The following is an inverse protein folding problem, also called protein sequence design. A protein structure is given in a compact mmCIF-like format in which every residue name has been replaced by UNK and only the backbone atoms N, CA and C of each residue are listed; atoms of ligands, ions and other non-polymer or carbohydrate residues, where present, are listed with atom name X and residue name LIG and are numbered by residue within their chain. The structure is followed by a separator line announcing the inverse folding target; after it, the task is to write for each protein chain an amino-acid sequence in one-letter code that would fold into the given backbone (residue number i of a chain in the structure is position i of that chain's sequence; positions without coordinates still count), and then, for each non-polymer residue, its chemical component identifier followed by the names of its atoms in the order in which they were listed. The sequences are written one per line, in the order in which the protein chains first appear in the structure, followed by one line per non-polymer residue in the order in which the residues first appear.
data_IF_911937764511
#
_entry.id   IF_911937764511
#
_cell.length_a   1.000
_cell.length_b   1.000
_cell.length_c   1.000
_cell.angle_alpha   90.00
_cell.angle_beta   90.00
_cell.angle_gamma   90.00
#
_symmetry.space_group_name_H-M   'P 1'
#
loop_
_entity.id
_entity.type
_entity.pdbx_description
1 polymer ?
#
# COMPACT_ATOMS: atom_id res chain seq x y z
N UNK A 1 1.34 22.57 5.66
CA UNK A 1 2.26 22.45 5.97
C UNK A 1 3.39 23.19 6.58
N UNK A 2 4.29 22.45 7.51
CA UNK A 2 4.93 22.96 7.89
C UNK A 2 6.16 22.17 8.13
N UNK A 3 7.79 23.03 8.01
CA UNK A 3 8.91 21.72 8.24
C UNK A 3 9.42 22.11 9.16
N UNK A 4 9.70 21.35 10.34
CA UNK A 4 10.18 21.40 11.71
C UNK A 4 11.40 20.52 11.80
N UNK A 5 12.59 21.54 11.88
CA UNK A 5 13.90 20.29 12.35
C UNK A 5 13.18 18.93 13.75
N UNK A 6 13.72 17.75 13.53
CA UNK A 6 13.77 17.17 14.62
C UNK A 6 13.82 17.30 15.55
N UNK A 7 15.16 18.05 16.17
CA UNK A 7 15.15 18.93 17.62
C UNK A 7 14.30 19.37 17.99
N UNK A 8 13.48 19.98 17.28
CA UNK A 8 12.74 20.74 18.22
C UNK A 8 11.50 19.97 18.56
N UNK A 9 10.98 18.42 17.72
CA UNK A 9 10.09 17.32 18.30
C UNK A 9 10.42 16.66 19.41
N UNK A 10 9.69 16.68 20.18
CA UNK A 10 9.64 15.16 21.34
C UNK A 10 8.64 14.16 20.38
N UNK A 11 9.74 12.97 20.60
CA UNK A 11 9.65 12.03 19.53
C UNK A 11 8.78 10.67 21.07
N UNK A 12 7.92 10.25 20.92
CA UNK A 12 7.15 9.49 22.16
C UNK A 12 7.57 8.06 20.95
N UNK A 13 7.86 6.96 22.22
CA UNK A 13 7.48 5.80 22.22
C UNK A 13 6.03 5.20 22.31
N UNK A 14 5.33 5.28 21.42
CA UNK A 14 3.88 4.48 21.25
C UNK A 14 3.79 3.99 20.47
N UNK A 15 4.31 3.23 19.28
CA UNK A 15 4.46 2.70 18.18
C UNK A 15 4.53 1.11 18.15
N UNK A 16 3.33 0.45 19.19
CA UNK A 16 3.45 -0.81 19.96
C UNK A 16 2.18 -1.62 19.39
N UNK A 17 2.60 -1.91 17.56
CA UNK A 17 1.39 -2.45 16.94
C UNK A 17 1.91 -4.10 16.67
N UNK A 18 0.91 -4.46 16.27
CA UNK A 18 0.26 -5.91 15.78
C UNK A 18 1.02 -6.10 14.59
N UNK A 19 1.25 -5.32 13.20
CA UNK A 19 2.20 -5.02 12.31
C UNK A 19 2.47 -3.83 11.77
N UNK A 20 3.38 -3.44 10.76
CA UNK A 20 4.65 -3.05 10.74
C UNK A 20 5.35 -1.83 11.32
N UNK A 21 5.39 -2.64 12.79
CA UNK A 21 6.16 -2.63 14.00
C UNK A 21 7.58 -2.05 13.50
N UNK A 22 7.95 -2.69 12.43
CA UNK A 22 9.68 -2.00 11.92
C UNK A 22 9.98 -0.45 11.10
N UNK A 23 8.31 0.15 10.65
CA UNK A 23 8.68 1.73 10.78
C UNK A 23 8.65 2.54 11.53
N UNK A 24 8.48 2.27 12.86
CA UNK A 24 8.55 2.87 14.31
C UNK A 24 7.92 4.30 13.99
N UNK A 25 6.59 3.81 13.24
CA UNK A 25 5.14 5.29 13.32
C UNK A 25 4.98 5.83 14.51
N UNK A 26 5.88 6.29 15.57
CA UNK A 26 5.59 6.92 16.63
C UNK A 26 5.14 8.35 16.12
N UNK A 27 4.69 8.84 17.41
CA UNK A 27 3.89 10.45 17.33
C UNK A 27 5.04 10.73 17.91
N UNK A 28 5.15 12.17 16.74
CA UNK A 28 5.71 13.22 17.21
C UNK A 28 5.50 14.60 17.65
N UNK A 29 5.51 15.21 18.44
CA UNK A 29 5.05 16.27 19.70
C UNK A 29 5.51 17.68 18.92
N UNK A 30 4.78 18.37 18.64
CA UNK A 30 5.49 20.31 18.83
C UNK A 30 4.91 20.56 19.76
N UNK A 31 5.56 21.35 20.89
CA UNK A 31 5.00 22.40 22.30
C UNK A 31 5.38 23.46 21.63
N UNK A 32 4.60 24.70 21.91
CA UNK A 32 5.05 26.09 21.13
C UNK A 32 6.13 26.19 20.36
N UNK A 33 6.28 25.46 19.08
CA UNK A 33 7.76 25.41 18.11
C UNK A 33 7.59 26.92 17.26
N UNK A 34 8.36 28.06 17.28
CA UNK A 34 7.79 29.18 15.77
C UNK A 34 8.50 28.39 14.83
N UNK A 35 7.69 28.63 13.86
CA UNK A 35 8.00 28.30 12.39
C UNK A 35 8.32 29.43 11.80
N UNK A 36 9.25 29.64 11.16
CA UNK A 36 9.20 30.51 10.05
C UNK A 36 8.60 30.56 9.08
N UNK A 37 8.26 31.78 7.90
CA UNK A 37 7.06 31.38 7.61
C UNK A 37 7.78 30.58 6.30
N UNK A 38 8.63 30.71 5.75
CA UNK A 38 9.51 30.38 4.57
C UNK A 38 9.21 28.35 4.64
N UNK A 39 9.26 28.04 6.34
CA UNK A 39 8.97 26.98 6.23
C UNK A 39 7.29 25.96 6.34
N UNK A 40 6.38 27.13 5.88
CA UNK A 40 4.83 26.60 5.65
C UNK A 40 4.47 27.11 4.15
N UNK A 41 3.84 25.96 4.09
CA UNK A 41 3.11 25.53 3.25
C UNK A 41 1.53 25.78 3.06
N UNK A 42 0.58 26.27 2.49
CA UNK A 42 -0.80 25.62 3.09
C UNK A 42 -0.84 24.60 1.89
N UNK A 43 -1.77 24.06 2.65
CA UNK A 43 -2.45 22.60 2.14
C UNK A 43 -2.79 22.33 0.88
N UNK A 44 -3.90 23.67 0.64
CA UNK A 44 -4.36 23.57 -0.89
C UNK A 44 -3.44 23.97 -1.06
N UNK A 45 -2.47 24.18 -1.58
CA UNK A 45 -2.15 24.89 -2.77
C UNK A 45 -0.70 23.69 -3.50
N UNK A 46 -0.42 23.16 -2.15
CA UNK A 46 0.20 21.67 -2.43
C UNK A 46 -0.75 20.25 -3.19
N UNK A 47 -2.08 20.49 -2.60
CA UNK A 47 -3.03 19.25 -2.99
C UNK A 47 -3.33 19.20 -4.25
N UNK A 48 -3.45 21.03 -4.86
CA UNK A 48 -3.92 21.52 -6.08
C UNK A 48 -2.68 21.33 -6.92
N UNK A 49 -1.06 21.10 -7.18
CA UNK A 49 -0.37 20.51 -7.87
C UNK A 49 0.20 21.96 -8.15
N UNK A 50 -0.15 23.11 -7.96
CA UNK A 50 0.25 24.50 -8.92
C UNK A 50 1.56 24.77 -8.19
N UNK A 51 2.52 24.22 -7.82
CA UNK A 51 3.90 24.37 -7.28
C UNK A 51 4.39 25.31 -8.53
N UNK A 52 4.77 25.86 -9.01
CA UNK A 52 6.10 26.32 -9.83
C UNK A 52 7.10 25.66 -9.71
N UNK A 53 7.55 24.36 -10.17
CA UNK A 53 8.68 23.63 -10.77
C UNK A 53 9.42 23.76 -12.11
N UNK A 54 10.45 23.48 -12.31
CA UNK A 54 11.17 23.12 -13.49
C UNK A 54 11.34 21.58 -13.45
N UNK A 55 11.74 21.19 -12.16
CA UNK A 55 11.48 20.14 -11.97
C UNK A 55 10.43 19.30 -12.50
N UNK A 56 10.11 18.34 -13.33
CA UNK A 56 8.74 17.97 -14.40
C UNK A 56 8.34 16.80 -13.00
N UNK A 57 8.88 15.76 -12.23
CA UNK A 57 8.40 15.39 -10.72
C UNK A 57 7.44 15.72 -9.86
N UNK A 58 8.74 17.28 -9.91
CA UNK A 58 7.53 18.32 -8.55
C UNK A 58 6.18 18.76 -9.55
N UNK A 59 5.90 18.65 -10.68
CA UNK A 59 4.53 19.06 -11.18
C UNK A 59 3.56 18.42 -10.68
N UNK A 60 3.40 17.07 -10.52
CA UNK A 60 2.67 16.24 -10.58
C UNK A 60 1.55 16.37 -9.03
N UNK A 61 0.17 16.59 -9.09
CA UNK A 61 -0.62 16.19 -7.76
C UNK A 61 -0.07 15.29 -6.27
N UNK A 62 0.67 16.11 -5.25
CA UNK A 62 0.81 15.02 -4.06
C UNK A 62 0.64 13.65 -4.32
N UNK A 63 -0.73 13.20 -3.82
CA UNK A 63 -1.40 12.32 -3.55
C UNK A 63 -1.25 10.99 -4.85
N UNK A 64 -1.73 11.59 -6.06
CA UNK A 64 -0.91 10.25 -7.30
C UNK A 64 0.36 10.07 -6.92
N UNK A 65 1.33 10.87 -6.82
CA UNK A 65 2.78 10.26 -6.63
C UNK A 65 2.62 9.62 -4.98
N UNK A 66 2.16 10.39 -4.37
CA UNK A 66 2.57 9.47 -3.29
C UNK A 66 1.83 7.80 -3.13
N UNK A 67 0.34 7.85 -3.98
CA UNK A 67 -0.27 6.45 -4.34
C UNK A 67 1.03 5.51 -4.95
N UNK A 68 1.46 6.52 -6.08
CA UNK A 68 2.10 5.09 -7.07
C UNK A 68 3.89 5.16 -5.69
N UNK A 69 4.37 5.90 -5.63
CA UNK A 69 5.57 5.36 -4.60
C UNK A 69 4.93 4.71 -3.40
N UNK A 70 3.48 4.31 -3.14
CA UNK A 70 3.39 3.68 -1.98
C UNK A 70 2.97 1.73 -2.32
N UNK A 71 2.62 1.93 -3.57
CA UNK A 71 2.55 0.51 -4.47
C UNK A 71 3.46 -0.67 -4.20
N UNK A 72 4.29 -0.19 -4.70
CA UNK A 72 5.77 -0.96 -4.39
C UNK A 72 5.91 -1.79 -2.70
N UNK A 73 5.75 -1.47 -1.88
CA UNK A 73 5.18 -1.71 -0.55
C UNK A 73 5.06 -3.01 -0.09
N UNK A 74 3.62 -2.68 -0.87
CA UNK A 74 2.39 -3.94 -0.51
C UNK A 74 2.16 -4.60 -1.64
N UNK A 75 2.67 -4.51 -2.78
CA UNK A 75 3.37 -5.37 -3.70
C UNK A 75 4.56 -6.55 -3.41
N UNK A 76 5.01 -5.58 -2.60
CA UNK A 76 6.41 -6.35 -2.03
C UNK A 76 5.55 -7.68 -0.78
N UNK A 77 4.81 -7.08 -0.34
CA UNK A 77 4.82 -7.89 0.87
C UNK A 77 3.97 -9.53 -0.14
N UNK A 78 3.02 -9.15 -0.86
CA UNK A 78 2.45 -10.25 -1.36
C UNK A 78 3.36 -10.97 -2.12
N UNK A 79 4.46 -10.59 -2.88
CA UNK A 79 5.18 -11.46 -3.44
C UNK A 79 6.60 -11.98 -2.75
N UNK A 80 7.21 -11.56 -1.73
CA UNK A 80 7.18 -11.91 -0.25
C UNK A 80 6.51 -13.23 0.62
N UNK A 81 4.98 -13.05 0.33
CA UNK A 81 3.98 -14.37 1.31
C UNK A 81 4.44 -15.72 -0.06
N UNK A 82 4.27 -15.21 -1.52
CA UNK A 82 4.58 -15.86 -2.23
C UNK A 82 5.75 -16.89 -2.29
N UNK A 83 6.51 -15.87 -1.98
CA UNK A 83 8.27 -16.82 -1.77
C UNK A 83 8.17 -17.33 -0.71
N UNK A 84 7.86 -16.95 0.43
CA UNK A 84 7.75 -17.57 1.68
C UNK A 84 7.01 -19.18 1.71
N UNK A 85 5.76 -19.14 0.96
CA UNK A 85 5.24 -20.11 0.33
C UNK A 85 5.60 -21.35 -0.30
N UNK A 86 6.51 -20.87 -1.19
CA UNK A 86 6.46 -21.95 -1.76
C UNK A 86 8.06 -22.40 -1.79
N UNK A 87 8.95 -21.41 -0.87
CA UNK A 87 10.11 -22.22 0.00
C UNK A 87 9.85 -23.34 0.78
N UNK A 88 8.72 -23.01 1.70
CA UNK A 88 8.40 -24.31 2.38
C UNK A 88 7.14 -25.67 1.90
N UNK A 89 6.65 -25.38 0.91
CA UNK A 89 5.94 -26.29 -0.06
C UNK A 89 6.30 -27.67 -0.39
N UNK A 90 7.55 -27.53 -0.82
CA UNK A 90 8.32 -28.94 -0.87
C UNK A 90 8.33 -29.99 0.30
N UNK A 91 8.47 -29.30 1.53
CA UNK A 91 8.97 -30.17 2.93
C UNK A 91 7.52 -30.83 3.25
N UNK A 92 6.47 -30.08 3.26
CA UNK A 92 5.05 -29.87 3.72
C UNK A 92 3.60 -31.22 3.21
N UNK A 93 3.67 -31.80 4.38
CA UNK A 93 2.42 -32.79 4.48
C UNK A 93 1.03 -31.78 4.39
N UNK A 94 0.11 -32.30 4.47
CA UNK A 94 -0.98 -31.82 5.01
C UNK A 94 -1.51 -32.89 6.35
N UNK A 95 -1.42 -32.28 7.14
CA UNK A 95 -1.77 -33.41 8.62
C UNK A 95 -2.96 -33.44 8.45
N UNK A 96 -3.43 -34.88 8.86
CA UNK A 96 -4.59 -35.20 9.09
C UNK A 96 -5.48 -35.87 7.51
N UNK A 97 -4.41 -35.50 6.43
CA UNK A 97 -4.78 -36.19 5.10
C UNK A 97 -3.86 -37.78 4.89
N UNK A 98 -4.21 -37.78 3.57
CA UNK A 98 -2.97 -39.05 2.90
C UNK A 98 -1.83 -38.50 2.28
N UNK A 99 -2.08 -37.14 1.94
CA UNK A 99 -1.18 -35.64 1.51
C UNK A 99 0.24 -35.92 2.13
N UNK A 100 1.16 -36.34 1.63
CA UNK A 100 2.49 -36.65 2.45
C UNK A 100 3.09 -35.42 2.05
N UNK A 101 2.24 -34.80 0.63
CA UNK A 101 3.46 -33.58 -0.07
C UNK A 101 2.42 -32.63 -0.43
N UNK A 102 2.16 -31.48 0.31
CA UNK A 102 1.19 -30.58 -0.76
C UNK A 102 1.33 -29.27 -1.64
N UNK A 103 2.19 -30.30 -2.66
CA UNK A 103 2.18 -30.13 -3.53
C UNK A 103 1.52 -31.15 -4.44
N UNK A 104 1.12 -32.37 -3.77
CA UNK A 104 0.31 -33.17 -4.92
C UNK A 104 -1.56 -33.00 -4.38
N UNK A 105 -1.42 -32.45 -3.43
CA UNK A 105 -3.15 -31.84 -3.12
C UNK A 105 -3.85 -31.11 -3.99
N UNK A 106 -4.57 -30.91 -4.61
CA UNK A 106 -5.42 -30.48 -5.58
C UNK A 106 -6.43 -29.38 -5.21
N UNK A 107 -6.02 -28.98 -3.59
CA UNK A 107 -6.76 -27.57 -3.01
C UNK A 107 -5.48 -26.52 -2.85
N UNK A 108 -4.36 -27.18 -2.87
CA UNK A 108 -3.25 -26.99 -2.76
C UNK A 108 -3.31 -25.47 -4.54
N UNK A 109 -3.14 -26.33 -5.41
CA UNK A 109 -3.05 -26.26 -6.66
C UNK A 109 -4.07 -24.78 -6.84
N UNK A 110 -5.40 -24.70 -6.54
CA UNK A 110 -6.44 -23.94 -6.66
C UNK A 110 -6.29 -22.36 -5.90
N UNK A 111 -5.45 -22.96 -4.45
CA UNK A 111 -5.31 -21.33 -3.99
C UNK A 111 -4.18 -21.42 -4.28
N UNK A 112 -3.01 -21.30 -4.71
CA UNK A 112 -1.99 -20.83 -5.61
C UNK A 112 -1.83 -20.55 -6.81
N UNK A 113 -2.89 -20.79 -7.65
CA UNK A 113 -2.96 -20.52 -8.37
C UNK A 113 -4.14 -18.92 -8.50
N UNK A 114 -4.97 -19.15 -7.54
CA UNK A 114 -5.98 -18.00 -7.35
C UNK A 114 -4.61 -16.50 -6.80
N UNK A 115 -4.31 -16.96 -5.30
CA UNK A 115 -3.27 -16.10 -5.08
C UNK A 115 -1.94 -15.46 -6.19
N UNK A 116 -2.16 -15.91 -7.01
CA UNK A 116 -0.69 -15.70 -8.28
C UNK A 116 -1.44 -14.45 -8.79
N UNK A 117 -2.93 -15.55 -9.46
CA UNK A 117 -3.96 -14.18 -10.34
C UNK A 117 -3.69 -13.08 -9.80
N UNK A 118 -3.97 -12.71 -8.01
CA UNK A 118 -4.19 -11.38 -7.42
C UNK A 118 -2.73 -11.18 -7.29
N UNK A 119 -1.65 -11.50 -7.58
CA UNK A 119 -0.35 -10.78 -7.25
C UNK A 119 -0.29 -10.35 -8.98
N UNK A 120 -0.47 -11.01 -10.27
CA UNK A 120 -0.44 -10.03 -11.38
C UNK A 120 -1.60 -8.98 -11.56
N UNK A 121 -2.63 -9.46 -10.73
CA UNK A 121 -3.51 -8.29 -11.01
C UNK A 121 -3.07 -6.85 -10.04
N UNK A 122 -2.45 -7.04 -8.89
CA UNK A 122 -1.92 -5.70 -8.58
C UNK A 122 -0.80 -5.48 -8.92
N UNK A 123 -0.08 -6.21 -9.87
CA UNK A 123 1.08 -5.76 -10.10
C UNK A 123 0.93 -5.39 -11.36
N UNK A 124 -0.40 -5.50 -12.04
CA UNK A 124 -0.72 -4.58 -13.23
C UNK A 124 -1.48 -3.24 -12.79
N UNK A 125 -1.85 -3.32 -11.64
CA UNK A 125 -2.83 -1.71 -11.01
C UNK A 125 -1.25 -1.11 -10.67
N UNK A 126 -0.52 -1.26 -9.95
CA UNK A 126 0.81 -0.59 -9.46
C UNK A 126 1.41 0.17 -10.97
N UNK A 127 1.75 -0.93 -11.77
CA UNK A 127 2.71 -0.32 -12.77
C UNK A 127 1.83 0.66 -13.58
N UNK A 128 0.10 0.41 -14.04
CA UNK A 128 -0.67 1.22 -14.63
C UNK A 128 -0.63 3.14 -13.94
N UNK A 129 -1.02 2.73 -12.70
CA UNK A 129 -0.59 4.09 -11.46
C UNK A 129 0.53 4.50 -11.73
N UNK A 130 1.70 4.14 -11.49
CA UNK A 130 3.68 4.31 -12.09
C UNK A 130 3.43 4.77 -13.46
N UNK A 131 2.95 4.53 -14.37
CA UNK A 131 2.96 4.98 -15.74
C UNK A 131 2.58 6.03 -15.73
N UNK A 132 0.90 5.94 -15.35
CA UNK A 132 0.05 7.06 -15.57
C UNK A 132 0.70 8.59 -15.02
N UNK A 133 1.54 8.51 -13.53
CA UNK A 133 2.10 9.99 -13.05
C UNK A 133 3.28 10.18 -13.83
N UNK A 134 3.78 9.08 -14.10
CA UNK A 134 5.47 9.03 -15.19
C UNK A 134 5.11 9.93 -16.16
N UNK A 135 4.00 9.29 -17.39
CA UNK A 135 3.63 10.21 -18.56
C UNK A 135 3.66 11.57 -18.64
N UNK A 136 2.67 11.63 -16.97
CA UNK A 136 1.87 13.21 -16.98
C UNK A 136 2.88 13.75 -16.52
N UNK A 137 4.03 13.56 -15.51
CA UNK A 137 5.20 14.00 -15.17
C UNK A 137 5.94 14.65 -16.50
N UNK A 138 6.18 13.46 -17.17
CA UNK A 138 7.00 13.73 -18.87
C UNK A 138 6.89 14.51 -19.99
N UNK A 139 4.91 14.57 -19.80
CA UNK A 139 4.59 15.42 -20.63
C UNK A 139 3.62 16.47 -20.08
N UNK A 140 4.17 17.67 -18.99
CA UNK A 140 3.51 18.23 -18.02
C UNK A 140 2.04 18.33 -18.35
N UNK A 141 1.14 17.43 -18.81
CA UNK A 141 -0.19 17.72 -18.80
C UNK A 141 -0.96 17.12 -17.46
N UNK A 142 -2.07 18.10 -17.98
CA UNK A 142 -3.28 18.43 -16.88
C UNK A 142 -3.56 17.18 -16.36
N UNK A 143 -3.75 17.41 -14.88
CA UNK A 143 -4.84 16.42 -13.91
C UNK A 143 -6.04 16.37 -14.19
N UNK A 144 -6.76 15.32 -14.51
CA UNK A 144 -8.83 15.42 -14.37
C UNK A 144 -8.55 15.13 -12.58
N UNK A 145 -10.16 14.99 -12.59
CA UNK A 145 -10.61 15.15 -11.59
C UNK A 145 -10.35 13.55 -11.24
N UNK A 146 -11.04 12.93 -12.43
CA UNK A 146 -11.58 11.27 -12.88
C UNK A 146 -9.98 10.83 -12.62
N UNK A 147 -8.69 11.01 -13.21
CA UNK A 147 -7.45 10.54 -13.34
C UNK A 147 -6.83 10.53 -11.61
N UNK A 148 -7.22 11.44 -11.24
CA UNK A 148 -6.70 11.80 -9.44
C UNK A 148 -7.92 10.64 -8.88
N UNK A 149 -9.21 10.22 -8.96
CA UNK A 149 -9.50 9.56 -8.30
C UNK A 149 -9.15 8.12 -8.71
N UNK A 150 -9.04 7.76 -9.98
CA UNK A 150 -8.32 6.03 -10.32
C UNK A 150 -6.92 6.20 -9.92
N UNK A 151 -5.96 6.94 -9.74
CA UNK A 151 -5.16 6.75 -9.11
C UNK A 151 -4.82 6.40 -7.67
N UNK A 152 -6.35 6.95 -7.06
CA UNK A 152 -6.86 6.53 -5.52
C UNK A 152 -7.29 4.78 -5.59
N UNK A 153 -8.00 5.18 -6.40
CA UNK A 153 -8.57 3.61 -7.32
C UNK A 153 -7.65 2.37 -7.07
N UNK A 154 -6.80 2.91 -7.68
CA UNK A 154 -5.65 1.88 -8.19
C UNK A 154 -4.47 1.48 -7.22
N UNK A 155 -3.92 2.30 -6.18
CA UNK A 155 -3.62 2.11 -4.88
C UNK A 155 -4.53 1.30 -3.84
N UNK A 156 -5.92 1.60 -4.00
CA UNK A 156 -6.87 0.64 -2.98
C UNK A 156 -7.09 -0.47 -4.12
N UNK A 157 -7.32 -0.67 -5.18
CA UNK A 157 -6.80 -2.30 -5.70
C UNK A 157 -5.70 -3.03 -5.76
N UNK A 158 -4.69 -2.34 -5.31
CA UNK A 158 -3.02 -3.46 -5.08
C UNK A 158 -3.20 -3.67 -3.53
N UNK A 159 -3.85 -2.92 -2.70
CA UNK A 159 -3.72 -3.40 -1.24
C UNK A 159 -4.88 -4.18 -0.89
N UNK A 160 -5.85 -4.43 -1.54
CA UNK A 160 -6.90 -5.54 -1.77
C UNK A 160 -6.33 -6.52 -2.07
N UNK A 161 -5.81 -6.74 -3.38
CA UNK A 161 -5.21 -7.83 -3.98
C UNK A 161 -4.46 -8.23 -3.38
N UNK A 162 -3.10 -7.57 -3.21
CA UNK A 162 -2.16 -8.12 -2.84
C UNK A 162 -2.54 -8.90 -1.02
N UNK A 163 -3.15 -8.24 0.07
CA UNK A 163 -3.79 -8.19 0.93
C UNK A 163 -4.71 -9.90 0.93
N UNK A 164 -5.86 -10.19 -0.03
CA UNK A 164 -6.14 -10.97 -0.45
C UNK A 164 -5.36 -12.22 -1.03
N UNK A 165 -4.24 -12.15 -1.72
CA UNK A 165 -3.25 -12.95 -2.04
C UNK A 165 -2.11 -13.62 -0.68
N UNK A 166 -2.15 -12.91 -0.14
CA UNK A 166 -1.34 -12.98 1.33
C UNK A 166 -2.10 -13.95 2.24
N UNK A 167 -3.59 -13.73 2.38
CA UNK A 167 -4.06 -14.03 3.12
C UNK A 167 -4.44 -15.52 2.99
N UNK A 168 -4.32 -16.21 1.41
CA UNK A 168 -4.37 -17.18 0.82
C UNK A 168 -3.25 -17.82 1.11
N UNK A 169 -2.22 -17.68 0.98
CA UNK A 169 -1.09 -17.58 1.01
C UNK A 169 -0.50 -18.24 2.36
N UNK A 170 -1.03 -17.32 3.07
CA UNK A 170 -0.84 -17.37 4.87
C UNK A 170 -1.92 -18.94 5.35
N UNK A 171 -3.28 -18.76 4.91
CA UNK A 171 -3.99 -19.91 5.11
C UNK A 171 -4.02 -21.22 4.47
N UNK A 172 -3.00 -21.40 3.69
CA UNK A 172 -2.79 -22.46 2.94
C UNK A 172 -0.95 -23.15 3.76
N UNK A 173 -0.85 -21.95 4.37
CA UNK A 173 0.39 -22.36 5.21
C UNK A 173 0.32 -23.18 6.54
N UNK A 174 -0.88 -23.86 6.74
CA UNK A 174 -1.14 -24.85 7.86
C UNK A 174 -0.89 -24.04 9.23
N UNK A 175 -0.80 -24.88 10.23
CA UNK A 175 -0.58 -24.79 12.15
C UNK A 175 1.21 -24.29 11.95
N UNK A 176 1.86 -24.95 11.52
CA UNK A 176 3.38 -24.59 11.73
C UNK A 176 3.75 -23.29 10.88
N UNK A 177 2.72 -22.24 10.59
CA UNK A 177 3.42 -21.29 9.94
C UNK A 177 2.93 -19.64 11.34
N UNK A 178 2.02 -20.07 12.27
CA UNK A 178 2.22 -19.64 13.05
C UNK A 178 3.70 -19.05 14.42
N UNK A 179 4.79 -19.88 14.07
CA UNK A 179 6.03 -19.66 15.15
C UNK A 179 6.81 -17.96 14.40
N UNK A 180 6.98 -17.50 15.21
CA UNK A 180 7.65 -16.18 15.23
C UNK A 180 9.00 -16.27 14.17
N UNK A 181 9.44 -17.29 13.94
CA UNK A 181 10.74 -17.16 13.33
C UNK A 181 10.15 -17.80 11.58
N UNK A 182 9.01 -18.00 11.20
CA UNK A 182 8.22 -17.99 10.12
C UNK A 182 7.85 -16.92 9.59
N UNK A 183 8.44 -16.65 8.56
CA UNK A 183 8.03 -15.07 7.95
C UNK A 183 6.64 -14.69 7.45
N UNK A 184 5.77 -16.22 7.09
CA UNK A 184 4.30 -15.78 6.51
C UNK A 184 3.35 -15.10 7.51
N UNK A 185 3.13 -15.38 9.11
CA UNK A 185 2.53 -14.73 9.74
C UNK A 185 3.36 -12.84 9.51
N UNK A 186 4.40 -12.92 9.75
CA UNK A 186 4.49 -11.37 10.04
C UNK A 186 4.56 -10.77 8.87
N UNK A 187 4.11 -11.04 7.41
CA UNK A 187 4.21 -10.55 6.62
C UNK A 187 2.51 -10.10 6.48
N UNK A 188 1.70 -11.38 6.60
CA UNK A 188 0.25 -11.55 7.39
C UNK A 188 -0.07 -10.41 7.92
N UNK A 189 0.75 -10.01 8.99
CA UNK A 189 -0.03 -8.66 10.30
C UNK A 189 0.64 -7.73 9.83
N UNK A 190 1.66 -7.57 8.92
CA UNK A 190 2.11 -6.10 8.05
C UNK A 190 1.23 -5.81 7.02
N UNK A 191 0.81 -6.84 6.05
CA UNK A 191 -0.61 -6.30 4.99
C UNK A 191 -1.78 -6.06 5.55
N UNK A 192 -2.48 -6.49 6.79
CA UNK A 192 -3.24 -5.97 7.48
C UNK A 192 -3.47 -4.85 7.95
N UNK A 193 -1.90 -4.54 8.52
CA UNK A 193 -2.00 -2.97 9.20
C UNK A 193 -1.37 -2.12 8.17
N UNK A 194 -0.88 -2.41 7.39
CA UNK A 194 -0.78 -1.54 5.72
C UNK A 194 -2.09 -1.12 5.22
N UNK A 195 -2.86 -1.42 5.31
CA UNK A 195 -4.48 -1.72 4.56
C UNK A 195 -5.46 -0.94 5.66
N UNK A 196 -4.91 -0.37 6.70
CA UNK A 196 -5.50 0.18 7.49
C UNK A 196 -5.90 1.69 7.68
N UNK A 197 -4.06 1.68 6.77
CA UNK A 197 -3.53 3.18 6.30
C UNK A 197 -4.99 4.29 5.69
N UNK A 198 -4.93 5.62 6.00
CA UNK A 198 -6.07 6.08 5.39
C UNK A 198 -6.08 6.64 3.44
N UNK A 199 -4.60 6.73 3.46
CA UNK A 199 -4.08 6.86 2.47
C UNK A 199 -4.14 5.08 1.33
N UNK A 200 -4.38 4.55 2.08
CA UNK A 200 -4.24 2.73 1.28
C UNK A 200 -5.32 2.39 1.64
N UNK A 201 -5.99 2.76 2.38
CA UNK A 201 -7.44 1.88 2.19
C UNK A 201 -8.49 1.20 1.56
N UNK A 202 -8.67 0.22 1.05
CA UNK A 202 -9.29 -0.17 -0.27
C UNK A 202 -10.85 0.63 -0.13
N UNK A 203 -11.22 0.30 0.73
CA UNK A 203 -13.13 0.99 0.48
C UNK A 203 -12.87 2.44 0.36
N UNK A 204 -12.40 3.17 1.30
CA UNK A 204 -12.60 4.43 1.33
C UNK A 204 -11.97 5.06 -0.45
N UNK A 205 -11.16 4.46 -1.10
CA UNK A 205 -10.49 4.85 -2.47
C UNK A 205 -11.80 4.42 -3.28
N UNK A 206 -12.16 2.80 -2.83
CA UNK A 206 -13.33 2.77 -4.09
C UNK A 206 -14.87 3.86 -4.03
N UNK A 207 -14.92 4.26 -2.93
CA UNK A 207 -15.92 5.28 -2.77
C UNK A 207 -15.74 6.68 -3.14
N UNK A 208 -14.46 7.21 -3.33
CA UNK A 208 -13.92 8.18 -3.59
C UNK A 208 -14.05 8.17 -5.61
N UNK A 209 -13.54 7.00 -5.87
CA UNK A 209 -13.50 6.97 -7.20
C UNK A 209 -15.13 6.59 -7.97
N UNK A 210 -15.94 5.91 -7.12
CA UNK A 210 -17.32 5.36 -7.86
C UNK A 210 -18.06 6.65 -7.86
N UNK A 211 -17.89 7.35 -7.05
CA UNK A 211 -18.30 8.99 -6.76
C UNK A 211 -18.59 9.98 -8.30
N UNK A 212 -17.11 9.60 -8.42
CA UNK A 212 -16.34 10.37 -9.92
C UNK A 212 -16.65 9.72 -10.83
N UNK A 213 -17.14 8.43 -10.92
CA UNK A 213 -17.80 7.50 -11.99
C UNK A 213 -19.21 7.76 -12.47
N UNK A 214 -19.93 8.22 -10.96
CA UNK A 214 -21.36 8.42 -10.73
C UNK A 214 -21.65 9.95 -11.47
N UNK A 215 -20.90 10.98 -11.70
CA UNK A 215 -20.73 11.92 -11.75
C UNK A 215 -21.00 13.13 -10.46
N UNK A 216 -20.69 12.84 -9.45
CA UNK A 216 -20.32 13.87 -8.48
C UNK A 216 -18.92 14.00 -7.87
N UNK A 217 -19.41 15.18 -7.43
CA UNK A 217 -17.61 15.67 -6.56
C UNK A 217 -17.28 14.59 -5.47
N UNK A 218 -15.70 14.50 -5.39
CA UNK A 218 -14.99 13.23 -4.68
C UNK A 218 -15.62 14.28 -3.53
N UNK A 219 -15.92 13.30 -1.97
CA UNK A 219 -15.89 13.71 -1.09
C UNK A 219 -14.43 13.95 0.18
N UNK A 220 -13.67 14.65 -0.58
CA UNK A 220 -12.28 14.74 -0.63
C UNK A 220 -11.80 15.31 -0.61
N UNK A 221 -10.87 16.47 -0.41
CA UNK A 221 -9.79 17.27 -0.98
C UNK A 221 -8.41 16.43 -1.09
N UNK A 222 -8.37 15.13 -0.69
CA UNK A 222 -6.98 14.41 -0.60
C UNK A 222 -7.54 13.44 -1.86
N UNK A 223 -7.17 14.31 -2.83
CA UNK A 223 -7.41 13.49 -4.05
C UNK A 223 -6.36 13.11 -5.22
#
# INVERSE_FOLDING_TARGET
MALVPMSDLRIVDDWHTSGMRGTGSVTTVAEDVFVPAERVLPLPTVLSGHLASDIAMLRAPLLPVAAASSVGTVLGLARAAREAFFERLPDRKITYTAYESQREAPVTHLHVAEAAHRVDEADFHAHRLADLVDSKCAASAPWTLLERAQARADLGAVCRLARDAVDLYARASGGSSIYADVPIQRIARDVQAVNTHALLNPDTNDELYGRVLCGLEPNTFYL
#
